data_IF_617842073622
#
_entry.id   IF_617842073622
#
_cell.length_a   1.000
_cell.length_b   1.000
_cell.length_c   1.000
_cell.angle_alpha   90.00
_cell.angle_beta   90.00
_cell.angle_gamma   90.00
#
_symmetry.space_group_name_H-M   'P 1'
#
loop_
_entity.id
_entity.type
_entity.pdbx_description
1 polymer ?
#
# COMPACT_ATOMS: atom_id res chain seq x y z
N UNK A 1 19.53 -20.99 1.56
CA UNK A 1 19.02 -20.19 2.01
C UNK A 1 17.28 -19.79 2.76
N UNK A 2 17.24 -19.75 3.72
CA UNK A 2 15.99 -19.79 4.09
C UNK A 2 14.50 -18.22 4.10
N UNK A 3 13.64 -18.23 3.58
CA UNK A 3 13.04 -17.19 3.57
C UNK A 3 13.16 -16.02 4.61
N UNK A 4 13.20 -16.16 5.64
CA UNK A 4 13.19 -15.38 6.76
C UNK A 4 14.92 -14.90 6.58
N UNK A 5 15.65 -15.64 6.24
CA UNK A 5 16.86 -14.81 6.24
C UNK A 5 17.12 -13.62 5.11
N UNK A 6 16.27 -13.97 4.02
CA UNK A 6 16.39 -12.95 3.06
C UNK A 6 15.47 -11.61 3.19
N UNK A 7 14.68 -11.65 4.09
CA UNK A 7 13.32 -10.97 4.84
C UNK A 7 14.73 -9.81 5.83
N UNK A 8 15.31 -9.95 6.65
CA UNK A 8 15.92 -10.27 7.65
C UNK A 8 16.92 -8.96 7.19
N UNK A 9 18.09 -9.29 5.66
CA UNK A 9 19.09 -8.40 5.26
C UNK A 9 17.87 -7.11 4.03
N UNK A 10 16.79 -7.61 3.46
CA UNK A 10 16.29 -6.46 2.78
C UNK A 10 15.84 -5.45 4.23
N UNK A 11 15.32 -5.72 5.10
CA UNK A 11 15.15 -4.80 6.75
C UNK A 11 16.68 -4.11 6.70
N UNK A 12 17.71 -4.79 7.24
CA UNK A 12 18.63 -4.28 7.20
C UNK A 12 19.46 -3.14 5.70
N UNK A 13 18.73 -3.27 4.67
CA UNK A 13 19.29 -2.88 3.54
C UNK A 13 18.89 -1.11 3.57
N UNK A 14 16.94 -1.33 3.95
CA UNK A 14 16.16 -0.40 3.82
C UNK A 14 16.76 0.61 5.33
N UNK A 15 17.04 -0.13 6.20
CA UNK A 15 17.52 0.14 7.63
C UNK A 15 18.50 1.59 7.01
N UNK A 16 20.00 0.95 6.34
CA UNK A 16 20.83 1.74 5.92
C UNK A 16 20.30 2.90 5.07
N UNK A 17 19.49 2.40 3.93
CA UNK A 17 18.88 3.58 2.87
C UNK A 17 17.79 4.65 3.62
N UNK A 18 17.31 4.51 5.03
CA UNK A 18 16.60 5.38 5.78
C UNK A 18 17.22 6.33 6.47
N UNK A 19 18.46 5.80 6.86
CA UNK A 19 19.62 6.24 7.90
C UNK A 19 19.64 7.55 6.88
N UNK A 20 20.47 7.12 5.61
CA UNK A 20 20.67 8.28 4.33
C UNK A 20 19.94 9.36 4.44
N UNK A 21 18.85 9.30 4.42
CA UNK A 21 17.58 10.08 3.94
C UNK A 21 16.96 11.18 5.50
N UNK A 22 17.19 10.28 6.45
CA UNK A 22 16.39 10.61 7.52
C UNK A 22 17.41 11.04 8.80
N UNK A 23 18.25 12.24 8.51
CA UNK A 23 19.19 12.19 9.83
C UNK A 23 18.72 11.75 10.98
N UNK A 24 18.09 12.17 12.03
CA UNK A 24 17.12 11.99 13.12
C UNK A 24 16.57 10.21 13.18
N UNK A 25 16.45 9.39 12.02
CA UNK A 25 15.74 8.28 12.38
C UNK A 25 16.42 7.25 13.03
N UNK A 26 15.70 6.61 14.21
CA UNK A 26 16.08 5.83 14.85
C UNK A 26 15.54 4.48 14.50
N UNK A 27 16.00 3.38 14.35
CA UNK A 27 15.41 2.11 13.68
C UNK A 27 15.22 1.21 14.65
N UNK A 28 15.82 1.38 15.88
CA UNK A 28 15.32 0.75 17.27
C UNK A 28 14.28 0.86 17.69
N UNK A 29 13.56 2.13 17.09
CA UNK A 29 12.47 2.75 18.31
C UNK A 29 11.14 2.50 17.54
N UNK A 30 10.05 3.67 17.16
CA UNK A 30 9.30 3.85 16.52
C UNK A 30 9.07 3.74 15.57
N UNK A 31 10.41 4.56 15.18
CA UNK A 31 10.85 4.50 13.53
C UNK A 31 10.97 3.07 12.56
N UNK A 32 10.91 1.89 13.69
CA UNK A 32 10.79 1.02 12.77
C UNK A 32 9.66 0.41 12.31
N UNK A 33 8.82 1.29 12.76
CA UNK A 33 7.35 0.91 12.29
C UNK A 33 7.67 1.70 10.50
N UNK A 34 8.26 2.38 10.27
CA UNK A 34 8.74 3.11 8.58
C UNK A 34 9.30 2.17 7.98
N UNK A 35 10.60 1.38 8.34
CA UNK A 35 10.95 0.41 7.81
C UNK A 35 10.03 -0.54 7.65
N UNK A 36 9.01 -1.07 8.58
CA UNK A 36 8.13 -2.27 8.04
C UNK A 36 7.24 -2.10 6.98
N UNK A 37 6.91 -0.55 6.76
CA UNK A 37 5.91 0.18 5.37
C UNK A 37 6.80 -0.63 4.40
N UNK A 38 7.73 0.48 4.44
CA UNK A 38 8.61 0.56 3.23
C UNK A 38 9.34 -0.96 2.41
N UNK A 39 9.23 -2.54 3.48
CA UNK A 39 9.79 -3.31 3.12
C UNK A 39 8.11 -3.54 2.57
N UNK A 40 7.32 -3.88 3.40
CA UNK A 40 6.02 -4.43 2.33
C UNK A 40 5.42 -3.76 1.37
N UNK A 41 6.28 -2.36 1.30
CA UNK A 41 5.48 -1.82 -0.20
C UNK A 41 6.13 -2.18 -1.03
N UNK A 42 8.17 -1.90 -1.17
CA UNK A 42 9.10 -2.84 -1.54
C UNK A 42 8.47 -4.14 -2.37
N UNK A 43 8.68 -4.72 -1.38
CA UNK A 43 7.88 -6.57 -1.77
C UNK A 43 6.69 -6.37 -2.77
N UNK A 44 5.44 -5.85 -2.54
CA UNK A 44 4.87 -5.43 -3.35
C UNK A 44 4.82 -4.80 -4.47
N UNK A 45 5.79 -4.25 -4.77
CA UNK A 45 6.12 -2.93 -5.79
C UNK A 45 7.11 -3.80 -6.79
N UNK A 46 7.99 -4.94 -6.21
CA UNK A 46 9.12 -6.00 -6.57
C UNK A 46 8.17 -6.72 -7.04
N UNK A 47 6.87 -7.45 -6.33
CA UNK A 47 5.89 -8.62 -7.02
C UNK A 47 5.05 -8.00 -8.15
N UNK A 48 4.88 -6.92 -8.42
CA UNK A 48 4.65 -6.18 -9.73
C UNK A 48 5.06 -6.23 -10.94
N UNK A 49 6.36 -5.99 -10.78
CA UNK A 49 7.13 -5.29 -11.46
C UNK A 49 7.81 -7.03 -12.11
N UNK A 50 7.61 -8.04 -11.55
CA UNK A 50 8.18 -9.47 -11.61
C UNK A 50 6.95 -10.38 -12.12
N UNK A 51 6.34 -9.94 -11.95
CA UNK A 51 4.73 -10.24 -12.44
C UNK A 51 4.65 -11.43 -11.97
N UNK A 52 4.73 -11.62 -10.09
CA UNK A 52 4.65 -12.53 -9.36
C UNK A 52 3.79 -12.39 -8.05
N UNK A 53 2.94 -13.30 -7.69
CA UNK A 53 2.53 -13.11 -6.43
C UNK A 53 2.87 -13.66 -5.19
N UNK A 54 4.02 -14.26 -5.30
CA UNK A 54 4.96 -15.48 -4.39
C UNK A 54 6.10 -14.27 -4.01
N UNK A 55 6.31 -14.35 -2.73
CA UNK A 55 7.61 -14.07 -1.88
C UNK A 55 8.50 -14.57 -2.15
N UNK A 56 8.63 -15.72 -2.34
CA UNK A 56 9.84 -16.73 -2.40
C UNK A 56 10.45 -16.28 -3.86
N UNK A 57 9.75 -15.82 -4.77
CA UNK A 57 10.36 -15.73 -6.33
C UNK A 57 10.91 -14.09 -6.24
N UNK A 58 10.28 -13.40 -5.31
CA UNK A 58 10.79 -12.18 -4.59
C UNK A 58 12.09 -12.11 -4.41
N UNK A 59 12.54 -12.83 -3.39
CA UNK A 59 13.30 -12.90 -2.28
C UNK A 59 14.36 -13.52 -3.28
N UNK A 60 14.14 -14.63 -3.93
CA UNK A 60 15.34 -15.59 -4.48
C UNK A 60 15.83 -14.08 -5.84
N UNK A 61 15.15 -13.69 -6.74
CA UNK A 61 15.74 -12.40 -7.62
C UNK A 61 16.65 -11.53 -6.85
N UNK A 62 16.20 -10.80 -5.39
CA UNK A 62 16.79 -10.06 -4.97
C UNK A 62 18.52 -10.63 -4.11
N UNK A 63 18.49 -11.85 -3.85
CA UNK A 63 19.24 -12.97 -3.66
C UNK A 63 20.81 -13.09 -4.98
N UNK A 64 20.21 -13.06 -5.90
CA UNK A 64 21.02 -13.61 -6.95
C UNK A 64 21.44 -12.14 -7.50
N UNK A 65 20.91 -10.83 -7.14
CA UNK A 65 20.89 -9.96 -7.74
C UNK A 65 22.33 -9.34 -6.50
N UNK A 66 21.98 -9.51 -4.99
CA UNK A 66 22.77 -9.30 -3.98
C UNK A 66 24.18 -9.81 -4.30
N UNK A 67 24.05 -11.17 -4.75
CA UNK A 67 25.32 -12.04 -5.31
C UNK A 67 26.09 -11.35 -6.39
N UNK A 68 25.59 -11.26 -7.33
CA UNK A 68 25.70 -11.03 -8.59
C UNK A 68 26.47 -9.33 -9.12
N UNK A 69 25.44 -8.44 -8.27
CA UNK A 69 25.70 -7.01 -8.43
C UNK A 69 25.31 -6.22 -7.50
N UNK A 70 26.07 -6.77 -6.07
CA UNK A 70 25.77 -5.87 -4.88
C UNK A 70 25.73 -4.29 -5.01
N UNK A 71 26.76 -3.74 -5.46
CA UNK A 71 26.44 -1.91 -5.71
C UNK A 71 25.37 -1.07 -6.55
N UNK A 72 25.01 -2.29 -7.40
CA UNK A 72 23.57 -1.96 -8.40
C UNK A 72 22.65 -2.05 -7.59
N UNK A 73 22.58 -3.03 -6.52
CA UNK A 73 21.20 -3.25 -5.69
C UNK A 73 20.91 -2.16 -5.23
N UNK A 74 22.36 -1.54 -3.96
CA UNK A 74 21.78 -0.60 -3.58
C UNK A 74 22.03 0.76 -4.06
N UNK A 75 22.25 0.97 -4.79
CA UNK A 75 21.92 1.65 -5.39
C UNK A 75 20.26 2.16 -6.22
N UNK A 76 19.66 0.94 -6.71
CA UNK A 76 18.91 0.44 -6.78
C UNK A 76 17.32 1.01 -5.66
N UNK A 77 17.98 0.78 -4.43
CA UNK A 77 17.13 0.39 -2.97
C UNK A 77 16.96 1.95 -2.75
N UNK A 78 18.50 2.26 -2.91
CA UNK A 78 18.49 4.13 -2.32
C UNK A 78 17.48 4.59 -3.29
N UNK A 79 17.40 4.58 -4.95
CA UNK A 79 16.86 5.27 -5.74
C UNK A 79 15.41 4.94 -5.08
N UNK A 80 14.94 3.62 -4.86
CA UNK A 80 13.92 3.43 -4.45
C UNK A 80 12.65 3.95 -3.40
N UNK A 81 13.90 3.92 -1.87
CA UNK A 81 14.05 4.37 -0.85
C UNK A 81 13.50 5.72 -1.04
N UNK A 82 13.98 7.28 -1.76
CA UNK A 82 14.13 8.07 -1.96
C UNK A 82 12.74 8.44 -2.89
N UNK A 83 12.26 8.00 -4.02
CA UNK A 83 10.74 7.73 -4.20
C UNK A 83 10.15 7.69 -3.42
N UNK A 84 10.36 6.38 -2.72
CA UNK A 84 9.19 5.87 -1.56
C UNK A 84 8.79 7.14 -0.31
N UNK A 85 9.59 7.67 -0.37
CA UNK A 85 9.68 8.46 0.82
C UNK A 85 9.29 9.96 0.32
N UNK A 86 9.31 10.31 -0.52
CA UNK A 86 8.48 11.30 -1.43
C UNK A 86 7.27 10.97 -1.49
N UNK A 87 6.97 9.92 -1.84
CA UNK A 87 5.33 9.63 -1.59
C UNK A 87 4.45 9.41 -0.48
N UNK A 88 5.71 8.71 0.68
CA UNK A 88 4.91 8.72 1.98
C UNK A 88 4.78 10.22 2.28
N UNK A 89 5.67 10.68 2.51
CA UNK A 89 5.39 12.44 2.70
C UNK A 89 4.13 13.34 2.22
N UNK A 90 3.79 12.89 0.96
CA UNK A 90 2.82 12.94 0.16
C UNK A 90 1.12 12.62 0.61
N UNK A 91 1.49 11.60 1.00
CA UNK A 91 0.08 10.48 0.87
C UNK A 91 0.06 10.30 2.06
N UNK A 92 0.86 10.05 2.92
CA UNK A 92 0.80 9.72 4.93
C UNK A 92 0.61 10.87 5.66
N UNK A 93 -0.62 10.95 6.29
CA UNK A 93 -0.50 11.63 7.64
C UNK A 93 -0.74 10.93 9.00
N UNK A 94 0.57 11.37 9.83
CA UNK A 94 0.38 10.55 10.76
C UNK A 94 -0.99 11.67 11.99
N UNK A 95 -1.94 10.69 12.63
CA UNK A 95 -2.53 11.92 13.45
C UNK A 95 -2.30 11.13 14.99
N UNK A 96 -2.16 12.72 15.68
CA UNK A 96 -2.09 12.93 17.14
C UNK A 96 -2.97 12.37 17.71
N UNK A 97 -4.55 12.17 17.49
CA UNK A 97 -5.66 12.13 18.11
C UNK A 97 -6.57 10.56 16.86
N UNK A 98 -7.34 9.82 17.59
CA UNK A 98 -8.31 9.13 16.50
C UNK A 98 -8.92 9.81 15.80
N UNK A 99 -9.10 9.97 14.20
CA UNK A 99 -10.20 10.74 13.33
C UNK A 99 -11.74 10.48 13.11
N UNK A 100 -12.20 10.70 13.88
CA UNK A 100 -13.69 10.15 14.08
C UNK A 100 -14.37 10.66 12.56
N UNK A 101 -15.04 9.41 11.77
CA UNK A 101 -15.95 9.73 11.05
C UNK A 101 -17.65 10.15 11.63
N UNK A 102 -18.25 10.96 10.62
CA UNK A 102 -19.60 11.18 11.13
C UNK A 102 -19.84 9.42 11.01
N UNK A 103 -21.12 9.56 12.31
CA UNK A 103 -21.37 7.98 12.63
C UNK A 103 -22.67 7.56 11.14
N UNK A 104 -22.41 8.16 10.26
CA UNK A 104 -23.65 7.73 9.35
C UNK A 104 -22.49 7.31 7.87
N UNK A 105 -21.59 8.02 8.27
CA UNK A 105 -20.50 8.05 7.18
C UNK A 105 -19.53 6.69 7.51
N UNK A 106 -19.54 6.40 8.94
CA UNK A 106 -19.08 5.34 9.46
C UNK A 106 -19.53 3.55 9.54
N UNK A 107 -20.72 3.83 9.80
CA UNK A 107 -21.75 2.88 9.32
C UNK A 107 -21.87 2.75 7.65
N UNK A 108 -22.10 3.12 6.73
CA UNK A 108 -22.31 3.21 5.56
C UNK A 108 -20.66 2.18 5.19
N UNK A 109 -19.49 3.16 5.38
CA UNK A 109 -18.06 2.48 5.51
C UNK A 109 -18.33 0.58 5.81
N UNK A 110 -18.58 0.73 7.22
CA UNK A 110 -18.66 -0.73 7.79
C UNK A 110 -19.09 -1.81 7.23
N UNK A 111 -20.51 -1.38 6.58
CA UNK A 111 -21.12 -2.33 5.54
C UNK A 111 -20.64 -2.42 4.11
N UNK A 112 -20.21 -1.55 3.41
CA UNK A 112 -19.28 -1.68 2.47
C UNK A 112 -18.25 -2.62 2.80
N UNK A 113 -17.09 -2.80 3.50
CA UNK A 113 -15.92 -3.48 4.32
C UNK A 113 -16.42 -4.99 3.97
N UNK A 114 -17.92 -5.11 4.90
CA UNK A 114 -18.44 -6.15 5.16
C UNK A 114 -18.62 -7.04 3.70
N UNK A 115 -19.51 -5.86 2.59
CA UNK A 115 -19.96 -6.80 1.29
C UNK A 115 -18.66 -7.07 0.58
N UNK A 116 -17.42 -6.00 0.90
CA UNK A 116 -15.91 -6.61 -0.01
C UNK A 116 -15.44 -7.64 0.58
N UNK A 117 -15.64 -8.14 1.94
CA UNK A 117 -14.66 -9.55 2.40
C UNK A 117 -15.87 -10.47 1.81
N UNK A 118 -17.25 -9.96 1.83
CA UNK A 118 -18.35 -11.68 1.15
C UNK A 118 -17.99 -11.54 0.11
N UNK A 119 -17.07 -10.73 -1.38
CA UNK A 119 -17.37 -10.51 -2.73
C UNK A 119 -16.31 -11.72 -2.85
N UNK A 120 -17.02 -12.82 -4.26
CA UNK A 120 -16.22 -13.34 -4.68
C UNK A 120 -14.92 -12.79 -5.81
N UNK A 121 -14.03 -13.33 -6.14
CA UNK A 121 -12.99 -12.24 -6.81
C UNK A 121 -11.83 -11.15 -5.71
N UNK A 122 -12.49 -10.86 -4.61
CA UNK A 122 -12.03 -9.45 -3.85
C UNK A 122 -10.24 -9.47 -4.20
N UNK A 123 -9.53 -10.44 -4.41
CA UNK A 123 -8.27 -10.88 -4.04
C UNK A 123 -7.44 -10.02 -5.26
N UNK A 124 -8.21 -10.98 -6.50
CA UNK A 124 -7.98 -10.78 -7.62
C UNK A 124 -8.15 -8.71 -8.26
N UNK A 125 -9.35 -8.59 -7.86
CA UNK A 125 -9.69 -6.96 -8.00
C UNK A 125 -9.11 -6.10 -7.24
N UNK A 126 -8.52 -6.45 -5.95
CA UNK A 126 -7.63 -5.75 -5.27
C UNK A 126 -6.29 -5.93 -6.19
N UNK A 127 -5.88 -6.65 -6.08
CA UNK A 127 -4.44 -6.75 -7.42
C UNK A 127 -4.31 -6.45 -8.92
N UNK A 128 -5.73 -6.20 -9.46
CA UNK A 128 -5.61 -4.90 -10.57
C UNK A 128 -5.64 -3.96 -10.09
N UNK A 129 -6.31 -3.77 -9.31
CA UNK A 129 -6.10 -2.21 -8.35
C UNK A 129 -4.70 -2.24 -8.08
N UNK A 130 -4.20 -2.61 -7.61
CA UNK A 130 -2.36 -2.37 -6.92
C UNK A 130 -1.69 -2.41 -7.91
N UNK A 131 -1.99 -3.22 -9.16
CA UNK A 131 -0.75 -3.43 -10.51
C UNK A 131 -1.01 -2.10 -10.89
N UNK A 132 -2.19 -1.28 -11.35
CA UNK A 132 -2.89 0.14 -11.74
C UNK A 132 -2.09 1.26 -11.15
N UNK A 133 -2.16 1.14 -9.84
CA UNK A 133 -1.17 2.14 -8.84
C UNK A 133 0.16 2.13 -9.24
N UNK A 134 0.66 1.00 -9.21
CA UNK A 134 2.02 1.01 -9.09
C UNK A 134 2.37 1.72 -10.71
N UNK A 135 2.02 1.23 -11.71
CA UNK A 135 2.26 1.63 -13.10
C UNK A 135 1.64 2.92 -13.55
N UNK A 136 0.88 3.35 -12.35
CA UNK A 136 0.82 5.02 -12.11
C UNK A 136 1.91 5.86 -11.34
N UNK A 137 2.60 5.34 -11.01
CA UNK A 137 3.81 5.67 -10.00
C UNK A 137 3.40 5.93 -8.62
N UNK A 138 2.63 5.16 -8.14
CA UNK A 138 2.12 5.17 -6.69
C UNK A 138 3.20 3.99 -6.04
N UNK A 139 3.61 3.85 -5.32
CA UNK A 139 4.69 3.07 -4.55
C UNK A 139 4.65 2.78 -2.71
N UNK A 140 3.99 4.01 -2.47
CA UNK A 140 3.79 3.94 -0.59
C UNK A 140 2.32 3.74 -0.87
N UNK A 141 2.07 2.58 0.41
CA UNK A 141 0.89 2.03 0.81
C UNK A 141 -0.27 1.87 -0.14
N UNK A 142 0.24 1.03 -1.51
CA UNK A 142 -0.71 0.90 -2.74
C UNK A 142 -1.82 0.10 -1.98
N UNK A 143 -1.30 -0.75 -1.34
CA UNK A 143 -2.13 -2.22 -0.69
C UNK A 143 -3.52 -1.35 0.01
N UNK A 144 -3.45 -0.66 1.25
CA UNK A 144 -3.92 0.45 1.71
C UNK A 144 -5.22 0.96 1.31
N UNK A 145 -4.19 1.90 -0.33
CA UNK A 145 -4.79 2.78 -1.04
C UNK A 145 -6.24 1.96 -2.12
N UNK A 146 -5.43 1.01 -2.59
CA UNK A 146 -6.16 -0.15 -2.98
C UNK A 146 -7.23 -0.06 -2.82
N UNK A 147 -7.12 -0.73 -1.51
CA UNK A 147 -8.57 -1.49 -0.97
C UNK A 147 -9.07 -0.55 -0.13
N UNK A 148 -9.20 0.62 0.24
CA UNK A 148 -10.24 1.55 0.45
C UNK A 148 -10.88 2.54 -0.46
N UNK A 149 -9.71 2.52 -1.90
CA UNK A 149 -10.51 3.14 -3.18
C UNK A 149 -11.56 2.20 -3.36
N UNK A 150 -11.36 1.41 -3.06
CA UNK A 150 -12.98 0.00 -3.32
C UNK A 150 -14.02 -0.39 -2.93
N UNK A 151 -13.81 0.30 -1.46
CA UNK A 151 -14.44 -0.06 -0.32
C UNK A 151 -15.51 1.64 -0.21
N UNK A 152 -14.65 2.60 -0.85
CA UNK A 152 -15.38 3.91 -1.27
C UNK A 152 -16.32 3.65 -2.17
N UNK A 153 -15.76 3.11 -3.64
CA UNK A 153 -16.69 3.18 -4.12
C UNK A 153 -17.91 1.97 -4.06
N UNK A 154 -17.79 0.66 -3.50
CA UNK A 154 -18.73 0.13 -2.42
C UNK A 154 -19.76 0.82 -2.18
N UNK A 155 -19.33 1.37 -1.47
CA UNK A 155 -19.90 2.56 0.20
C UNK A 155 -20.83 3.76 -1.32
N UNK A 156 -20.59 4.00 -2.11
CA UNK A 156 -21.21 5.20 -2.78
C UNK A 156 -22.58 4.51 -3.20
N UNK A 157 -21.74 2.65 -3.64
CA UNK A 157 -22.88 2.27 -4.77
C UNK A 157 -24.25 1.68 -3.90
N UNK A 158 -24.06 1.54 -2.81
CA UNK A 158 -25.12 1.29 -1.46
C UNK A 158 -26.06 2.60 -0.97
N UNK A 159 -25.51 3.79 -1.19
CA UNK A 159 -25.99 4.70 -1.03
C UNK A 159 -27.01 5.39 -2.47
N UNK A 160 -27.06 4.46 -3.44
CA UNK A 160 -27.72 4.96 -4.87
C UNK A 160 -28.78 3.47 -5.05
N UNK A 161 -28.81 2.50 -4.02
CA UNK A 161 -29.76 1.69 -4.08
C UNK A 161 -30.80 1.85 -3.27
N UNK A 162 -32.10 1.46 -3.82
CA UNK A 162 -33.06 1.42 -2.73
C UNK A 162 -32.95 0.70 -2.31
N UNK A 163 -33.42 0.60 -0.32
CA UNK A 163 -33.46 -0.57 0.23
C UNK A 163 -33.49 -1.60 0.59
N UNK A 164 -34.11 -1.82 -0.65
CA UNK A 164 -34.35 -3.38 -1.34
C UNK A 164 -34.03 -3.98 -2.16
N UNK A 165 -33.18 -3.68 -2.97
CA UNK A 165 -32.27 -4.02 -4.50
C UNK A 165 -30.94 -4.92 -3.55
N UNK A 166 -30.78 -6.34 -3.91
CA UNK A 166 -29.49 -6.99 -3.76
C UNK A 166 -29.38 -7.70 -5.05
N UNK A 167 -28.31 -7.89 -5.44
CA UNK A 167 -26.32 -7.74 -5.59
C UNK A 167 -25.85 -7.09 -7.05
N UNK A 168 -27.00 -7.27 -8.08
CA UNK A 168 -26.02 -7.10 -9.09
C UNK A 168 -25.27 -5.53 -9.77
N UNK A 169 -25.41 -4.68 -8.56
CA UNK A 169 -24.33 -3.74 -8.83
C UNK A 169 -22.98 -3.50 -8.17
N UNK A 170 -22.61 -4.65 -7.22
CA UNK A 170 -21.17 -4.93 -6.46
C UNK A 170 -20.31 -5.99 -7.69
N UNK A 171 -20.96 -6.21 -8.77
CA UNK A 171 -19.66 -6.96 -9.76
C UNK A 171 -18.31 -6.36 -9.36
N UNK A 172 -17.15 -7.23 -9.42
CA UNK A 172 -15.61 -6.68 -9.32
C UNK A 172 -15.02 -6.18 -10.54
N UNK A 173 -15.52 -6.72 -11.24
CA UNK A 173 -15.07 -5.98 -12.64
C UNK A 173 -16.05 -4.51 -12.78
N UNK A 174 -17.39 -4.51 -13.00
CA UNK A 174 -17.76 -3.14 -12.37
C UNK A 174 -16.73 -1.84 -11.29
N UNK A 175 -16.95 -2.66 -10.60
CA UNK A 175 -15.81 -1.79 -9.72
C UNK A 175 -14.78 -1.43 -10.05
N UNK A 176 -13.69 -2.37 -10.67
CA UNK A 176 -12.67 -2.69 -11.08
C UNK A 176 -12.60 -1.17 -12.06
N UNK A 177 -13.65 -0.76 -13.40
CA UNK A 177 -13.70 -0.17 -14.51
C UNK A 177 -13.97 1.40 -13.21
N UNK A 178 -14.74 1.76 -12.44
CA UNK A 178 -14.99 2.94 -11.94
C UNK A 178 -13.65 3.12 -10.92
N UNK A 179 -12.68 2.07 -10.28
CA UNK A 179 -11.63 2.36 -9.53
C UNK A 179 -10.63 3.03 -10.52
N UNK A 180 -10.58 2.41 -10.95
CA UNK A 180 -9.29 2.49 -12.61
C UNK A 180 -9.22 3.64 -13.12
N UNK A 181 -10.36 4.46 -13.48
CA UNK A 181 -10.79 5.64 -13.66
C UNK A 181 -10.43 6.81 -12.43
N UNK A 182 -10.48 6.57 -11.02
CA UNK A 182 -9.68 7.39 -9.86
C UNK A 182 -8.47 6.92 -10.06
N UNK A 183 -8.08 5.80 -10.13
CA UNK A 183 -6.47 5.86 -9.87
C UNK A 183 -5.59 6.56 -11.12
N UNK A 184 -6.09 6.58 -12.18
CA UNK A 184 -5.82 7.63 -13.50
C UNK A 184 -5.42 8.89 -13.10
N UNK A 185 -6.25 9.49 -12.03
CA UNK A 185 -6.46 10.84 -11.32
C UNK A 185 -5.18 11.10 -10.39
N UNK A 186 -4.88 10.13 -9.58
CA UNK A 186 -4.52 10.14 -8.54
C UNK A 186 -3.11 10.75 -8.54
N UNK A 187 -2.36 10.74 -9.70
CA UNK A 187 -1.18 11.63 -9.61
C UNK A 187 -0.79 13.03 -9.77
N UNK A 188 -2.22 13.70 -9.83
CA UNK A 188 -2.90 14.71 -10.43
C UNK A 188 -3.26 15.42 -8.96
N UNK A 189 -3.87 14.44 -8.28
CA UNK A 189 -4.49 15.07 -6.98
C UNK A 189 -3.52 15.09 -5.92
N UNK A 190 -2.74 16.16 -5.26
CA UNK A 190 -1.80 16.43 -4.11
C UNK A 190 -2.63 16.18 -2.96
N UNK A 191 -2.03 15.05 -1.84
CA UNK A 191 -2.52 15.13 -0.43
C UNK A 191 -2.96 14.03 -0.03
N UNK A 192 -3.08 14.00 1.27
CA UNK A 192 -3.24 12.38 2.44
C UNK A 192 -4.03 11.49 1.57
N UNK A 193 -3.49 10.00 1.71
CA UNK A 193 -4.40 9.17 1.25
C UNK A 193 -4.63 8.42 2.09
N UNK A 194 -4.01 8.22 2.95
CA UNK A 194 -3.70 7.18 4.31
C UNK A 194 -3.57 8.34 5.62
N UNK A 195 -4.38 8.24 6.69
CA UNK A 195 -4.18 8.41 7.78
C UNK A 195 -3.79 7.43 9.29
N UNK A 196 -2.84 7.56 9.03
CA UNK A 196 -2.27 6.74 10.20
C UNK A 196 -2.85 7.26 12.02
N UNK A 197 -3.37 6.37 12.96
CA UNK A 197 -3.46 6.68 13.91
C UNK A 197 -1.72 5.90 14.77
N UNK A 198 -0.77 6.59 15.03
CA UNK A 198 0.23 5.84 15.75
C UNK A 198 0.37 6.83 16.97
N UNK A 199 0.06 6.15 17.97
CA UNK A 199 -0.40 6.79 19.30
C UNK A 199 0.86 7.57 19.61
N UNK A 200 0.57 9.18 19.67
CA UNK A 200 1.98 10.50 20.14
C UNK A 200 2.41 10.04 20.82
N UNK A 201 3.58 9.49 21.07
CA UNK A 201 4.24 9.63 22.60
C UNK A 201 5.58 9.21 21.91
N UNK A 202 6.43 10.55 22.07
CA UNK A 202 7.93 10.63 22.23
C UNK A 202 8.37 11.32 20.83
N UNK A 203 7.67 12.55 20.76
CA UNK A 203 8.73 13.18 19.92
C UNK A 203 9.50 13.77 21.05
#
# INVERSE_FOLDING_TARGET
MSVVNFRNKLLSLLIEELESHIPQFKPYTLDHQLVLYASRDLETWLKVKLNTDDNRVVYRHLDEYLRSRPEDLKVSINFWTGMWLKKWRERVRVLSTKFELPPDYAEKIRRARKLYQDMDYRGELKSMAIRKLINQGEICMVDFIAENIIIDEIAKRISRGNKNVVPIAINPLSIYNAVSGKIMRLPKEKGPLVYLNMKPNMF
#
